data_IF_638875368147
#
_entry.id   IF_638875368147
#
_cell.length_a   1.000
_cell.length_b   1.000
_cell.length_c   1.000
_cell.angle_alpha   90.00
_cell.angle_beta   90.00
_cell.angle_gamma   90.00
#
_symmetry.space_group_name_H-M   'P 1'
#
loop_
_entity.id
_entity.type
_entity.pdbx_description
1 polymer ?
#
# COMPACT_ATOMS: atom_id res chain seq x y z
N UNK A 1 1.42 4.10 13.72
CA UNK A 1 2.37 4.21 11.87
C UNK A 1 1.14 3.05 11.82
N UNK A 2 1.01 3.11 10.29
CA UNK A 2 0.16 2.31 9.41
C UNK A 2 0.98 1.27 9.04
N UNK A 3 0.25 -0.36 8.84
CA UNK A 3 1.07 -0.70 7.99
C UNK A 3 0.54 -0.97 6.52
N UNK A 4 0.93 -0.66 5.49
CA UNK A 4 0.23 -0.87 4.09
C UNK A 4 0.67 -1.91 3.20
N UNK A 5 0.04 -2.86 3.10
CA UNK A 5 0.31 -4.23 2.19
C UNK A 5 0.04 -3.66 1.12
N UNK A 6 1.25 -3.88 0.15
CA UNK A 6 1.28 -3.18 -1.28
C UNK A 6 1.52 -3.96 -2.42
N UNK A 7 0.84 -3.78 -3.53
CA UNK A 7 1.35 -4.34 -4.71
C UNK A 7 0.80 -3.28 -5.59
N UNK A 8 1.28 -2.68 -6.85
CA UNK A 8 1.26 -2.17 -7.85
C UNK A 8 0.23 -2.21 -8.59
N UNK A 9 -0.93 -1.69 -7.71
CA UNK A 9 -2.96 -1.71 -8.81
C UNK A 9 -2.83 -0.36 -8.83
N UNK A 10 -3.99 0.04 -9.82
CA UNK A 10 -4.98 1.07 -9.56
C UNK A 10 -5.27 1.38 -8.39
N UNK A 11 -5.35 0.49 -6.92
CA UNK A 11 -6.27 0.32 -5.96
C UNK A 11 -5.17 0.73 -5.10
N UNK A 12 -4.06 0.07 -4.64
CA UNK A 12 -2.56 0.33 -4.00
C UNK A 12 -2.23 2.06 -3.87
N UNK A 13 -1.99 2.28 -5.58
CA UNK A 13 -2.02 3.62 -5.52
C UNK A 13 -2.57 4.86 -5.05
N UNK A 14 -3.88 4.16 -5.17
CA UNK A 14 -4.77 5.39 -4.19
C UNK A 14 -4.70 5.56 -2.69
N UNK A 15 -4.27 4.58 -1.97
CA UNK A 15 -4.06 4.51 -0.83
C UNK A 15 -2.21 5.12 -0.19
N UNK A 16 -1.37 5.35 -0.97
CA UNK A 16 0.05 5.55 -1.56
C UNK A 16 -0.31 6.90 -1.29
N UNK A 17 -0.91 7.20 -2.74
CA UNK A 17 -1.22 8.90 -2.50
C UNK A 17 -2.16 9.55 -1.50
N UNK A 18 -3.28 9.03 -0.90
CA UNK A 18 -3.61 9.61 0.36
C UNK A 18 -2.85 9.63 1.85
N UNK A 19 -2.14 8.27 1.83
CA UNK A 19 -0.84 8.52 3.24
C UNK A 19 0.18 9.76 2.77
N UNK A 20 -0.03 9.88 1.65
CA UNK A 20 1.72 10.89 1.42
C UNK A 20 0.83 12.21 1.84
N UNK A 21 -0.37 13.13 0.77
CA UNK A 21 -0.89 13.67 0.73
C UNK A 21 -1.84 14.33 2.36
N UNK A 22 -1.84 13.15 3.50
CA UNK A 22 -2.47 13.52 4.58
C UNK A 22 -0.97 13.58 5.26
N UNK A 23 -0.20 12.90 5.07
CA UNK A 23 1.58 13.27 5.67
C UNK A 23 1.14 12.66 6.85
N UNK A 24 0.86 10.95 6.98
CA UNK A 24 0.84 9.84 7.92
C UNK A 24 1.64 8.85 7.48
N UNK A 25 2.28 8.63 9.01
CA UNK A 25 3.52 7.94 9.03
C UNK A 25 3.09 6.15 8.61
N UNK A 26 3.99 5.73 7.21
CA UNK A 26 3.48 4.41 7.31
C UNK A 26 4.67 3.62 6.60
N UNK A 27 4.59 2.15 6.80
CA UNK A 27 5.69 1.12 6.09
C UNK A 27 4.80 0.72 5.25
N UNK A 28 5.71 0.38 4.29
CA UNK A 28 5.19 -1.04 3.25
C UNK A 28 5.48 -2.19 3.40
N UNK A 29 4.54 -3.16 3.25
CA UNK A 29 4.75 -4.49 2.96
C UNK A 29 4.41 -5.03 1.63
N UNK A 30 5.61 -5.35 1.30
CA UNK A 30 5.15 -5.85 -0.79
C UNK A 30 4.15 -7.27 -0.33
N UNK A 31 3.68 -7.32 -1.08
CA UNK A 31 2.28 -8.69 -0.97
C UNK A 31 2.27 -8.72 -2.49
N UNK A 32 2.43 -10.93 -3.08
CA UNK A 32 2.43 -10.96 -4.25
C UNK A 32 1.02 -11.33 -4.43
N UNK A 33 0.55 -10.86 -5.41
CA UNK A 33 -0.96 -11.04 -5.28
C UNK A 33 -1.21 -11.95 -6.46
N UNK A 34 -0.09 -11.98 -7.71
CA UNK A 34 -0.20 -13.36 -8.51
C UNK A 34 0.28 -14.40 -7.90
N UNK A 35 0.76 -14.32 -6.94
CA UNK A 35 1.02 -15.84 -6.38
C UNK A 35 0.15 -16.31 -5.63
N UNK A 36 -1.00 -15.63 -5.34
CA UNK A 36 -2.22 -15.64 -4.61
C UNK A 36 -1.91 -14.98 -2.78
N UNK A 37 -1.05 -14.30 -2.20
CA UNK A 37 -0.82 -13.45 -1.42
C UNK A 37 -1.47 -12.70 -1.01
N UNK A 38 -2.72 -12.52 -1.17
CA UNK A 38 -4.10 -11.89 -0.61
C UNK A 38 -4.87 -12.04 0.46
#
# INVERSE_FOLDING_TARGET
MIDLYYWPTPNGHKITIFLEEAGLPYAIHPVNIGAGDQ
#
